data_IF_848754198767
#
_entry.id   IF_848754198767
#
_cell.length_a   1.000
_cell.length_b   1.000
_cell.length_c   1.000
_cell.angle_alpha   90.00
_cell.angle_beta   90.00
_cell.angle_gamma   90.00
#
_symmetry.space_group_name_H-M   'P 1'
#
loop_
_entity.id
_entity.type
_entity.pdbx_description
1 polymer ?
#
# COMPACT_ATOMS: atom_id res chain seq x y z
N UNK A 1 10.68 5.93 20.75
CA UNK A 1 9.81 4.81 21.11
C UNK A 1 10.65 3.37 21.36
N UNK A 2 11.32 2.78 22.82
CA UNK A 2 12.27 1.53 22.50
C UNK A 2 11.34 0.51 21.94
N UNK A 3 12.02 -0.30 20.78
CA UNK A 3 10.85 -1.79 20.68
C UNK A 3 11.73 -2.07 19.40
N UNK A 4 11.27 -3.19 18.54
CA UNK A 4 12.08 -3.41 17.18
C UNK A 4 10.85 -2.89 16.35
N UNK A 5 11.53 -2.45 15.41
CA UNK A 5 10.71 -1.65 13.93
C UNK A 5 11.22 -2.07 12.82
N UNK A 6 10.28 -2.36 11.98
CA UNK A 6 10.31 -2.62 10.48
C UNK A 6 10.18 -1.38 10.20
N UNK A 7 11.53 -1.04 8.86
CA UNK A 7 11.81 0.28 8.05
C UNK A 7 12.21 0.23 6.73
N UNK A 8 11.93 0.66 6.29
CA UNK A 8 11.94 1.15 4.26
C UNK A 8 12.48 2.32 3.72
N UNK A 9 13.55 2.18 3.30
CA UNK A 9 13.93 3.66 2.69
C UNK A 9 13.26 3.93 0.85
N UNK A 10 12.76 5.52 0.99
CA UNK A 10 11.75 5.25 -0.52
C UNK A 10 12.48 6.48 -0.91
N UNK A 11 12.94 6.47 -2.25
CA UNK A 11 13.27 7.90 -2.55
C UNK A 11 12.05 8.76 -3.06
N UNK A 12 12.01 9.93 -3.16
CA UNK A 12 10.79 10.95 -3.66
C UNK A 12 11.14 12.57 -3.75
N UNK A 13 10.72 12.72 -5.04
CA UNK A 13 10.76 14.42 -5.36
C UNK A 13 10.10 14.92 -4.14
N UNK A 14 10.84 16.42 -4.17
CA UNK A 14 9.97 17.43 -3.28
C UNK A 14 9.71 18.95 -4.11
N UNK A 15 8.59 18.44 -4.58
CA UNK A 15 7.87 19.71 -5.23
C UNK A 15 7.09 20.79 -4.74
N UNK A 16 7.22 21.99 -4.70
CA UNK A 16 6.29 22.72 -3.72
C UNK A 16 6.35 22.49 -2.16
N UNK A 17 7.12 21.85 -1.75
CA UNK A 17 7.12 21.16 0.24
C UNK A 17 6.23 20.09 -0.04
N UNK A 18 6.10 19.37 -0.96
CA UNK A 18 5.34 18.26 -0.96
C UNK A 18 5.90 17.32 -1.08
N UNK A 19 6.22 15.73 -0.68
CA UNK A 19 6.85 14.49 -1.39
C UNK A 19 6.08 14.01 -2.69
N UNK A 20 6.16 14.39 -3.71
CA UNK A 20 5.71 13.41 -4.60
C UNK A 20 6.87 12.38 -6.11
N UNK A 21 5.92 11.69 -6.52
CA UNK A 21 6.83 10.55 -7.07
C UNK A 21 7.70 9.62 -6.22
N UNK A 22 7.25 9.03 -5.49
CA UNK A 22 8.05 7.98 -4.41
C UNK A 22 8.04 6.56 -5.23
N UNK A 23 9.82 6.25 -5.11
CA UNK A 23 10.05 5.37 -5.60
C UNK A 23 10.84 4.29 -5.07
N UNK A 24 10.06 3.42 -4.08
CA UNK A 24 11.09 2.46 -3.57
C UNK A 24 12.06 1.66 -4.10
N UNK A 25 11.53 1.07 -5.40
CA UNK A 25 12.48 0.39 -6.38
C UNK A 25 13.88 0.95 -6.41
N UNK A 26 14.34 2.33 -6.26
CA UNK A 26 15.51 2.28 -6.19
C UNK A 26 16.47 2.09 -4.96
N UNK A 27 16.21 1.99 -4.26
CA UNK A 27 17.16 1.71 -3.24
C UNK A 27 16.62 -0.07 -2.63
N UNK A 28 15.69 -0.06 -2.21
CA UNK A 28 15.19 -1.60 -1.74
C UNK A 28 14.65 -3.08 -2.67
N UNK A 29 15.17 -1.81 -3.94
CA UNK A 29 14.99 -3.16 -5.59
C UNK A 29 13.57 -3.32 -5.67
N UNK A 30 13.67 -4.64 -6.11
CA UNK A 30 12.12 -5.39 -6.94
C UNK A 30 13.05 -7.54 -7.12
N UNK A 31 12.70 -7.65 -5.60
CA UNK A 31 13.35 -9.26 -6.08
C UNK A 31 11.74 -9.97 -5.80
N UNK A 32 11.91 -11.26 -6.63
CA UNK A 32 10.90 -12.07 -6.57
C UNK A 32 11.09 -13.01 -4.83
N UNK A 33 11.89 -12.85 -4.54
CA UNK A 33 12.06 -13.48 -3.35
C UNK A 33 11.46 -12.75 -2.24
N UNK A 34 11.40 -11.61 -2.13
CA UNK A 34 10.47 -10.86 -1.25
C UNK A 34 9.26 -11.21 -0.50
N UNK A 35 8.93 -11.62 0.59
CA UNK A 35 7.82 -12.07 1.27
C UNK A 35 6.69 -10.92 0.97
N UNK A 36 5.57 -10.56 0.70
CA UNK A 36 4.81 -9.47 0.40
C UNK A 36 3.61 -10.05 0.99
N UNK A 37 2.81 -9.17 1.90
CA UNK A 37 1.59 -9.05 2.25
C UNK A 37 0.50 -8.62 1.26
N UNK A 38 -0.26 -8.88 0.69
CA UNK A 38 -1.68 -8.19 -0.13
C UNK A 38 -2.94 -8.40 0.36
N UNK A 39 -2.90 -6.72 0.46
CA UNK A 39 -4.69 -6.98 1.23
C UNK A 39 -5.24 -6.44 -0.01
N UNK A 40 -6.63 -7.70 -0.39
CA UNK A 40 -7.22 -7.25 -1.60
C UNK A 40 -8.91 -6.66 -1.25
N UNK A 41 -9.38 -5.26 -1.53
CA UNK A 41 -10.52 -5.00 -1.48
C UNK A 41 -11.64 -4.78 -2.20
N UNK A 42 -12.76 -5.96 -1.76
CA UNK A 42 -14.20 -6.03 -3.12
C UNK A 42 -14.78 -4.76 -3.09
N UNK A 43 -15.01 -3.24 -3.53
CA UNK A 43 -16.27 -2.52 -3.75
C UNK A 43 -17.23 -2.75 -4.26
N UNK A 44 -18.34 -2.12 -3.80
CA UNK A 44 -19.55 -2.20 -4.68
C UNK A 44 -20.44 -1.00 -4.35
N UNK A 45 -20.74 -0.52 -5.61
CA UNK A 45 -21.14 0.89 -5.52
C UNK A 45 -22.82 0.61 -5.38
N UNK A 46 -22.47 0.65 -3.97
CA UNK A 46 -23.95 0.76 -3.27
C UNK A 46 -24.94 1.98 -3.47
N UNK A 47 -26.22 1.88 -4.68
CA UNK A 47 -26.99 3.01 -4.62
C UNK A 47 -27.83 3.62 -3.62
N UNK A 48 -27.62 2.25 -2.60
CA UNK A 48 -28.72 2.82 -1.04
C UNK A 48 -28.76 4.27 -0.74
N UNK A 49 -29.25 4.82 -0.05
CA UNK A 49 -28.87 6.24 0.84
C UNK A 49 -28.01 7.45 0.36
N UNK A 50 -28.25 7.28 -1.08
CA UNK A 50 -27.51 8.30 -1.55
C UNK A 50 -26.27 7.85 -2.17
N UNK A 51 -26.00 6.81 -2.29
CA UNK A 51 -24.81 5.93 -3.06
C UNK A 51 -23.18 5.81 -2.56
N UNK A 52 -23.04 4.85 -2.02
CA UNK A 52 -21.77 4.53 -1.29
C UNK A 52 -21.17 3.37 -2.03
N UNK A 53 -19.28 3.80 -1.60
CA UNK A 53 -18.83 2.77 -1.97
C UNK A 53 -18.34 1.64 -0.27
N UNK A 54 -19.25 0.63 -0.74
CA UNK A 54 -18.88 -0.61 0.35
C UNK A 54 -18.47 -1.45 -0.26
N UNK A 55 -18.21 -1.57 0.91
CA UNK A 55 -16.80 -3.14 1.37
C UNK A 55 -17.52 -4.53 1.17
N UNK A 56 -17.33 -5.00 -0.44
CA UNK A 56 -18.01 -6.57 -0.26
C UNK A 56 -17.50 -7.83 -0.16
N UNK A 57 -15.99 -7.28 0.18
CA UNK A 57 -15.06 -8.87 0.43
C UNK A 57 -13.99 -8.24 0.72
N UNK A 58 -13.42 -9.39 1.39
CA UNK A 58 -11.64 -8.76 1.97
C UNK A 58 -10.74 -10.24 1.60
N UNK A 59 -9.89 -10.39 1.64
CA UNK A 59 -9.05 -11.22 1.17
C UNK A 59 -7.16 -10.59 1.53
N UNK A 60 -6.61 -11.03 2.87
CA UNK A 60 -5.04 -11.13 2.34
C UNK A 60 -4.49 -12.25 1.70
N UNK A 61 -3.83 -12.05 0.64
CA UNK A 61 -2.76 -13.12 0.61
C UNK A 61 -1.24 -12.61 0.61
N UNK A 62 -0.74 -13.70 1.02
CA UNK A 62 0.84 -14.03 1.71
C UNK A 62 2.04 -14.76 0.74
N UNK A 63 2.57 -14.07 -0.21
CA UNK A 63 3.72 -14.70 -0.93
C UNK A 63 4.35 -15.45 0.03
N UNK A 64 4.77 -16.67 -0.22
CA UNK A 64 5.62 -17.90 0.62
C UNK A 64 6.80 -18.14 -0.18
#
# INVERSE_FOLDING_TARGET
KRGIYDYQYVVADVINGKIENDDWLVLEGNTWVNKKEYDVFLYYNDPDLGGYERIIGYRRITTK
#
